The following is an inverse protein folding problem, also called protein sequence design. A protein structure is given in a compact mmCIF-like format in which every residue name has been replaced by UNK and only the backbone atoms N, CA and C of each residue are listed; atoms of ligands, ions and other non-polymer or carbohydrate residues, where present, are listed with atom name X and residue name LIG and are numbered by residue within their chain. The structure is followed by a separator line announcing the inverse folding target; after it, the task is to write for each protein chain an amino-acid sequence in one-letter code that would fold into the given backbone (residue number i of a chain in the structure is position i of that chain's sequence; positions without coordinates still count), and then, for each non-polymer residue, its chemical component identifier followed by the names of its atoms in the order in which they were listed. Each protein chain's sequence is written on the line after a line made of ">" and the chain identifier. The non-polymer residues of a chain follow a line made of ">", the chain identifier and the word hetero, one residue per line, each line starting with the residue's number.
data_IF_220794968761
#
_entry.id   IF_220794968761
#
_cell.length_a   1.000
_cell.length_b   1.000
_cell.length_c   1.000
_cell.angle_alpha   90.00
_cell.angle_beta   90.00
_cell.angle_gamma   90.00
#
_symmetry.space_group_name_H-M   'P 1'
#
loop_
_entity.id
_entity.type
_entity.pdbx_description
1 polymer ?
#
# COMPACT_ATOMS: atom_id res chain seq x y z
N UNK A 1 10.21 8.26 1.12
CA UNK A 1 9.41 7.45 0.85
C UNK A 1 8.20 8.37 1.13
N UNK A 2 7.03 8.07 -0.78
CA UNK A 2 6.25 8.89 -0.74
C UNK A 2 5.15 8.21 -0.21
N UNK A 3 4.09 8.51 0.45
CA UNK A 3 2.94 8.17 0.81
C UNK A 3 1.79 8.82 0.29
N UNK A 4 0.70 8.43 -0.17
CA UNK A 4 -0.67 8.67 -0.58
C UNK A 4 -1.91 8.34 0.18
N UNK A 5 -2.56 9.58 0.34
CA UNK A 5 -3.96 8.91 1.01
C UNK A 5 -5.02 9.49 0.54
N UNK A 6 -6.00 8.64 0.04
CA UNK A 6 -6.73 8.77 -0.58
C UNK A 6 -8.16 8.63 0.33
N UNK A 7 -8.67 9.69 0.79
CA UNK A 7 -10.09 8.76 1.37
C UNK A 7 -10.81 8.80 0.36
N UNK A 8 -12.09 9.37 0.50
CA UNK A 8 -13.48 9.27 -0.08
C UNK A 8 -13.26 9.65 -1.57
N UNK A 9 -11.98 10.34 -2.28
CA UNK A 9 -11.82 11.07 -3.20
C UNK A 9 -11.54 9.79 -4.38
N UNK A 10 -10.97 8.45 -4.03
CA UNK A 10 -10.81 7.41 -5.08
C UNK A 10 -11.78 6.69 -5.05
N UNK A 11 -13.15 6.84 -4.70
CA UNK A 11 -14.48 6.51 -5.27
C UNK A 11 -14.77 7.66 -6.25
N UNK A 12 -14.92 9.02 -6.62
CA UNK A 12 -15.54 9.71 -7.64
C UNK A 12 -14.10 9.93 -8.74
N UNK A 13 -14.94 10.33 -9.84
CA UNK A 13 -13.91 10.57 -11.31
C UNK A 13 -12.85 10.99 -11.25
N UNK A 14 -12.78 12.39 -10.23
CA UNK A 14 -11.53 12.73 -9.70
C UNK A 14 -10.69 12.26 -9.19
N UNK A 15 -10.68 11.20 -8.56
CA UNK A 15 -10.05 10.19 -8.04
C UNK A 15 -9.20 9.07 -8.74
N UNK A 16 -10.05 9.30 -9.99
CA UNK A 16 -8.95 8.01 -11.22
C UNK A 16 -7.81 8.86 -11.86
N UNK A 17 -8.34 10.16 -11.90
CA UNK A 17 -7.54 11.38 -12.37
C UNK A 17 -6.02 11.95 -11.80
N UNK A 18 -6.52 11.20 -10.71
CA UNK A 18 -5.40 11.82 -9.60
C UNK A 18 -4.58 10.44 -9.70
N UNK A 19 -5.12 9.33 -9.59
CA UNK A 19 -4.26 8.20 -9.80
C UNK A 19 -3.31 7.68 -11.24
N UNK A 20 -3.87 8.01 -12.05
CA UNK A 20 -3.34 7.98 -13.33
C UNK A 20 -1.81 9.28 -13.40
N UNK A 21 -2.17 11.03 -12.86
CA UNK A 21 -1.43 11.44 -12.80
C UNK A 21 0.15 10.70 -11.47
N UNK A 22 -0.60 10.31 -10.36
CA UNK A 22 0.54 9.74 -9.38
C UNK A 22 1.38 8.50 -10.01
N UNK A 23 0.53 7.83 -11.24
CA UNK A 23 1.09 6.73 -11.75
C UNK A 23 2.42 7.67 -12.76
N UNK A 24 1.65 8.20 -13.54
CA UNK A 24 3.07 8.97 -13.95
C UNK A 24 4.24 9.55 -13.40
N UNK A 25 3.89 9.78 -11.93
CA UNK A 25 4.78 10.31 -11.54
C UNK A 25 6.05 9.12 -10.61
N UNK A 26 5.68 7.66 -10.94
CA UNK A 26 6.17 6.73 -10.66
C UNK A 26 6.01 6.19 -8.95
N UNK A 27 4.40 6.23 -8.56
CA UNK A 27 3.86 5.91 -7.44
C UNK A 27 3.30 4.30 -8.10
N UNK A 28 4.22 3.09 -7.62
CA UNK A 28 3.70 2.04 -7.79
C UNK A 28 2.48 1.36 -7.03
N UNK A 29 1.94 1.81 -6.12
CA UNK A 29 1.17 0.92 -4.50
C UNK A 29 0.34 2.37 -3.78
N UNK A 30 -0.79 1.85 -3.42
CA UNK A 30 -1.30 2.81 -2.57
C UNK A 30 -1.74 2.05 -1.12
N UNK A 31 -1.31 2.12 0.11
CA UNK A 31 -1.99 1.52 0.84
C UNK A 31 -2.26 2.91 2.18
N UNK A 32 -2.97 2.42 3.33
CA UNK A 32 -3.64 3.36 4.28
C UNK A 32 -3.08 3.63 5.67
N UNK A 33 -1.90 2.86 6.09
CA UNK A 33 -1.79 2.69 7.29
C UNK A 33 -0.35 3.54 7.61
N UNK A 34 0.28 3.02 6.26
CA UNK A 34 2.17 3.49 6.75
C UNK A 34 2.12 4.92 7.46
N UNK A 35 1.30 5.80 6.93
CA UNK A 35 1.97 7.59 7.70
C UNK A 35 1.61 7.70 8.90
N UNK A 36 0.28 6.77 9.37
CA UNK A 36 0.33 6.85 10.97
C UNK A 36 1.60 5.98 11.68
N UNK A 37 1.71 4.73 10.91
CA UNK A 37 3.51 3.53 11.64
C UNK A 37 4.36 4.73 11.92
N UNK A 38 4.72 5.11 10.35
CA UNK A 38 5.85 5.79 10.37
C UNK A 38 5.72 7.23 11.56
N UNK A 39 4.68 7.81 11.22
CA UNK A 39 4.86 9.34 12.31
C UNK A 39 4.87 8.54 13.90
N UNK A 40 4.08 7.76 14.52
CA UNK A 40 4.29 6.96 15.43
C UNK A 40 5.26 6.61 15.72
N UNK A 41 6.40 6.03 15.05
CA UNK A 41 7.59 5.45 15.18
C UNK A 41 8.37 6.56 15.11
N UNK A 42 8.72 7.78 14.58
CA UNK A 42 9.23 8.70 14.66
C UNK A 42 9.03 9.88 15.83
N UNK A 43 7.73 9.46 16.47
CA UNK A 43 7.41 10.20 17.48
C UNK A 43 7.82 10.09 18.56
N UNK A 44 8.31 8.37 18.76
CA UNK A 44 8.84 7.55 20.09
C UNK A 44 10.26 6.80 19.78
N UNK A 45 11.27 7.72 18.83
CA UNK A 45 12.74 6.63 18.52
C UNK A 45 12.80 5.75 17.81
N UNK A 46 11.74 4.93 17.17
CA UNK A 46 11.91 4.09 16.79
C UNK A 46 11.99 3.68 15.68
N UNK A 47 12.07 2.78 14.80
CA UNK A 47 12.30 2.57 13.26
C UNK A 47 10.82 1.45 12.89
N UNK A 48 10.62 1.69 11.76
CA UNK A 48 9.39 0.93 11.43
C UNK A 48 9.48 0.70 9.61
N UNK A 49 8.78 -0.09 9.72
CA UNK A 49 8.86 -0.79 7.83
C UNK A 49 7.90 -1.29 7.89
N UNK A 50 6.84 -0.11 6.65
CA UNK A 50 5.72 -1.39 6.04
C UNK A 50 5.85 -2.41 5.04
N UNK A 51 5.74 -3.43 4.89
CA UNK A 51 5.39 -4.50 4.25
C UNK A 51 3.98 -4.66 3.53
N UNK A 52 3.65 -4.93 2.11
CA UNK A 52 2.72 -4.65 1.77
C UNK A 52 2.44 -6.31 0.85
N UNK A 53 1.71 -6.64 0.79
CA UNK A 53 0.88 -7.68 -0.29
C UNK A 53 0.22 -6.78 -1.17
N UNK A 54 0.38 -7.36 -2.58
CA UNK A 54 -0.78 -6.45 -3.22
C UNK A 54 -1.95 -7.67 -3.28
N UNK A 55 -2.93 -6.68 -2.82
CA UNK A 55 -4.51 -7.12 -3.22
C UNK A 55 -5.53 -6.79 -4.31
N UNK A 56 -4.98 -5.47 -4.71
CA UNK A 56 -6.08 -5.25 -6.12
C UNK A 56 -5.09 -4.55 -7.04
N UNK A 57 -5.84 -4.50 -7.95
CA UNK A 57 -4.99 -3.69 -9.52
C UNK A 57 -6.26 -2.78 -9.79
N UNK A 58 -5.84 -1.26 -9.18
CA UNK A 58 -6.65 -0.99 -9.34
C UNK A 58 -7.16 0.08 -11.23
N UNK A 59 -6.49 -0.31 -11.98
CA UNK A 59 -6.48 0.20 -13.58
C UNK A 59 -7.12 -1.15 -13.95
N UNK A 60 -7.11 -2.57 -13.67
CA UNK A 60 -7.93 -2.87 -14.31
C UNK A 60 -9.24 -3.52 -13.50
N UNK A 61 -8.65 -3.25 -12.20
CA UNK A 61 -10.45 -3.84 -10.84
C UNK A 61 -9.70 -5.06 -10.62
N UNK A 62 -8.77 -5.58 -11.09
CA UNK A 62 -8.92 -7.18 -10.79
C UNK A 62 -8.10 -7.43 -9.41
N UNK A 63 -9.13 -8.97 -8.29
CA UNK A 63 -8.91 -8.90 -7.04
C UNK A 63 -8.62 -9.98 -6.89
N UNK A 64 -7.57 -10.25 -5.99
CA UNK A 64 -6.93 -11.50 -5.58
C UNK A 64 -8.36 -12.24 -5.03
N UNK A 65 -8.08 -13.83 -4.82
CA UNK A 65 -8.94 -14.27 -4.03
C UNK A 65 -8.45 -14.87 -2.57
N UNK A 66 -9.45 -15.30 -1.95
CA UNK A 66 -8.76 -15.31 -0.08
C UNK A 66 -8.02 -16.24 -0.23
N UNK A 67 -7.80 -17.44 -1.23
CA UNK A 67 -6.62 -18.17 -1.11
C UNK A 67 -5.26 -17.77 -1.95
N UNK A 68 -5.77 -16.77 -2.91
CA UNK A 68 -4.30 -16.09 -3.27
C UNK A 68 -3.89 -15.09 -2.33
N UNK A 69 -4.75 -14.57 -1.71
CA UNK A 69 -4.23 -13.29 -0.98
C UNK A 69 -3.55 -14.46 0.81
N UNK A 70 -4.24 -15.13 1.32
CA UNK A 70 -3.79 -16.60 1.91
C UNK A 70 -2.29 -16.97 1.66
N UNK A 71 -1.94 -17.29 0.34
CA UNK A 71 -0.55 -17.63 -0.29
C UNK A 71 0.26 -16.45 0.04
N UNK A 72 -0.06 -15.13 -0.80
CA UNK A 72 1.01 -14.29 -1.13
C UNK A 72 0.82 -13.51 0.52
N UNK A 73 0.23 -13.50 1.75
CA UNK A 73 0.82 -12.95 3.03
C UNK A 73 1.63 -14.06 3.43
N UNK A 74 1.62 -15.65 3.18
CA UNK A 74 2.41 -16.77 3.74
C UNK A 74 3.99 -15.72 3.60
N UNK A 75 4.12 -15.33 1.98
CA UNK A 75 5.32 -15.44 1.38
C UNK A 75 5.73 -13.77 2.05
N UNK A 76 4.93 -12.62 2.07
CA UNK A 76 5.53 -11.77 2.72
C UNK A 76 5.85 -11.74 4.43
N UNK A 77 5.28 -12.81 4.86
CA UNK A 77 5.71 -12.88 6.49
C UNK A 77 7.32 -13.45 6.37
N UNK A 78 7.63 -14.06 5.32
CA UNK A 78 8.90 -14.64 5.19
C UNK A 78 9.72 -13.83 4.88
N UNK A 79 9.50 -12.74 3.89
CA UNK A 79 10.10 -11.68 3.20
C UNK A 79 10.40 -11.21 4.68
N UNK A 80 9.70 -10.74 5.48
CA UNK A 80 9.28 -10.09 6.68
C UNK A 80 10.84 -10.96 7.92
N UNK A 81 10.55 -11.56 7.76
CA UNK A 81 11.30 -12.50 8.96
C UNK A 81 12.68 -12.64 8.47
N UNK A 82 12.94 -12.36 6.93
CA UNK A 82 14.42 -12.52 6.52
C UNK A 82 15.32 -11.32 6.71
N UNK A 83 14.33 -10.03 6.62
CA UNK A 83 14.79 -9.03 7.28
C UNK A 83 15.29 -7.98 8.74
N UNK A 84 14.01 -9.01 9.74
CA UNK A 84 14.15 -8.28 11.01
C UNK A 84 14.85 -8.50 11.25
#
# INVERSE_FOLDING_TARGET
>A
KRQVFYGDHALVPEGLDSLYGLKKMGVMALEMEAAALYMNAARYGKRALCICTISDLLESGAVTTAQQRQTAFHDMMQVALAIA
#
